data_IF_441576083831
#
_entry.id   IF_441576083831
#
_cell.length_a   1.000
_cell.length_b   1.000
_cell.length_c   1.000
_cell.angle_alpha   90.00
_cell.angle_beta   90.00
_cell.angle_gamma   90.00
#
_symmetry.space_group_name_H-M   'P 1'
#
loop_
_entity.id
_entity.type
_entity.pdbx_description
1 polymer ?
#
# COMPACT_ATOMS: atom_id res chain seq x y z
N UNK A 1 47.39 32.31 -22.63
CA UNK A 1 46.67 30.76 -22.75
C UNK A 1 46.86 30.38 -21.23
N UNK A 2 45.41 30.82 -20.69
CA UNK A 2 45.39 30.19 -19.34
C UNK A 2 45.10 28.97 -18.69
N UNK A 3 45.00 28.35 -17.82
CA UNK A 3 44.90 26.86 -17.03
C UNK A 3 43.45 26.76 -17.30
N UNK A 4 42.57 26.83 -17.65
CA UNK A 4 41.00 26.05 -17.82
C UNK A 4 40.93 25.25 -18.36
N UNK A 5 41.46 23.79 -18.21
CA UNK A 5 40.82 22.86 -18.59
C UNK A 5 41.67 21.83 -18.07
N UNK A 6 41.47 20.85 -16.74
CA UNK A 6 42.00 20.39 -15.95
C UNK A 6 41.84 19.49 -14.71
N UNK A 7 40.37 20.37 -14.46
CA UNK A 7 39.99 20.40 -13.10
C UNK A 7 38.09 19.55 -13.13
N UNK A 8 38.09 19.32 -14.10
CA UNK A 8 36.46 18.99 -14.89
C UNK A 8 36.14 17.13 -15.06
N UNK A 9 37.33 16.27 -13.97
CA UNK A 9 36.94 15.05 -14.10
C UNK A 9 37.21 14.15 -12.78
N UNK A 10 37.02 14.49 -11.93
CA UNK A 10 37.21 13.73 -10.28
C UNK A 10 36.13 14.46 -9.33
N UNK A 11 35.38 13.46 -8.94
CA UNK A 11 34.60 13.48 -7.81
C UNK A 11 33.29 13.94 -8.10
N UNK A 12 32.11 13.27 -9.23
CA UNK A 12 31.10 13.34 -8.95
C UNK A 12 30.28 12.05 -7.63
N UNK A 13 31.20 12.03 -6.69
CA UNK A 13 30.97 10.51 -5.64
C UNK A 13 31.21 10.81 -4.55
N UNK A 14 30.45 11.86 -3.52
CA UNK A 14 30.65 11.57 -2.31
C UNK A 14 29.34 13.21 -1.64
N UNK A 15 28.61 12.99 -1.35
CA UNK A 15 27.90 13.92 -0.77
C UNK A 15 26.32 13.99 -1.57
N UNK A 16 25.48 13.52 -1.50
CA UNK A 16 24.06 13.64 -2.06
C UNK A 16 23.62 15.32 -1.87
N UNK A 17 22.89 16.00 -2.70
CA UNK A 17 22.85 17.73 -2.18
C UNK A 17 21.70 17.40 -1.17
N UNK A 18 21.65 17.98 -0.08
CA UNK A 18 21.09 17.60 1.10
C UNK A 18 19.11 18.71 0.94
N UNK A 19 19.06 18.85 -0.43
CA UNK A 19 17.69 19.19 -0.87
C UNK A 19 16.91 18.13 -1.51
N UNK A 20 16.53 16.76 -0.99
CA UNK A 20 16.15 16.10 -1.10
C UNK A 20 14.89 16.18 -0.06
N UNK A 21 15.10 16.75 0.83
CA UNK A 21 14.00 17.59 1.76
C UNK A 21 13.31 18.57 1.33
N UNK A 22 12.81 18.96 -0.07
CA UNK A 22 10.72 19.09 0.26
C UNK A 22 10.04 18.63 0.97
N UNK A 23 10.20 18.94 2.36
CA UNK A 23 9.21 19.08 3.54
C UNK A 23 8.47 19.53 2.58
N UNK A 24 7.47 18.52 2.12
CA UNK A 24 5.95 19.13 1.57
C UNK A 24 5.23 19.20 2.96
N UNK A 25 4.92 20.10 3.25
CA UNK A 25 3.97 20.42 4.68
C UNK A 25 3.09 20.67 3.47
N UNK A 26 2.20 19.18 3.32
CA UNK A 26 0.80 18.91 2.99
C UNK A 26 0.65 18.24 4.36
N UNK A 27 -0.39 19.31 4.97
CA UNK A 27 -0.86 18.62 6.06
C UNK A 27 -1.54 17.22 5.42
N UNK A 28 -0.97 16.39 6.10
CA UNK A 28 -1.57 14.86 6.21
C UNK A 28 -2.95 14.96 6.32
N UNK A 29 -4.05 15.37 6.06
CA UNK A 29 -5.42 15.40 5.89
C UNK A 29 -5.41 13.59 7.00
N UNK A 30 -5.47 14.10 8.46
CA UNK A 30 -5.94 11.99 9.01
C UNK A 30 -7.44 12.07 8.77
N UNK A 31 -7.68 12.95 8.09
CA UNK A 31 -8.97 12.55 8.10
C UNK A 31 -9.71 11.87 6.98
N UNK A 32 -8.84 11.27 5.90
CA UNK A 32 -8.86 10.45 4.66
C UNK A 32 -8.49 9.05 4.79
N UNK A 33 -8.74 8.65 5.39
CA UNK A 33 -8.24 7.07 5.28
C UNK A 33 -9.27 6.15 4.08
N UNK A 34 -9.59 6.78 3.52
CA UNK A 34 -10.27 6.09 2.28
C UNK A 34 -9.57 5.41 1.67
N UNK A 35 -8.31 4.94 2.14
CA UNK A 35 -7.10 4.11 0.61
C UNK A 35 -6.94 2.82 1.86
N UNK A 36 -7.11 2.70 2.89
CA UNK A 36 -7.09 1.47 3.72
C UNK A 36 -7.94 0.66 4.25
N UNK A 37 -6.98 -0.20 4.19
CA UNK A 37 -8.02 -2.06 4.56
C UNK A 37 -8.04 -2.32 5.54
N UNK A 38 -9.04 -3.31 5.91
CA UNK A 38 -9.42 -3.49 7.49
C UNK A 38 -8.18 -4.26 8.12
N UNK A 39 -6.79 -4.42 7.82
CA UNK A 39 -5.85 -4.76 8.78
C UNK A 39 -4.99 -3.28 8.52
N UNK A 40 -5.15 -2.45 8.35
CA UNK A 40 -4.29 -0.97 8.22
C UNK A 40 -3.64 -1.03 7.22
N UNK A 41 -3.57 -1.33 6.42
CA UNK A 41 -2.72 -1.45 4.90
C UNK A 41 -2.91 -0.27 3.98
N UNK A 42 -2.19 0.15 3.92
CA UNK A 42 -2.60 1.12 2.64
C UNK A 42 -2.96 0.67 1.03
N UNK A 43 -3.50 0.40 0.39
CA UNK A 43 -4.20 0.14 -0.99
C UNK A 43 -3.88 1.27 -1.86
N UNK A 44 -3.19 0.77 -2.81
CA UNK A 44 -2.55 1.54 -4.18
C UNK A 44 -3.38 0.51 -5.28
N UNK A 45 -3.49 1.88 -6.24
CA UNK A 45 -4.27 1.34 -7.45
C UNK A 45 -3.65 0.56 -8.48
N UNK A 46 -2.72 -0.05 -8.32
CA UNK A 46 -1.50 -1.05 -8.85
C UNK A 46 -2.24 -2.63 -7.96
N UNK A 47 -2.73 -2.38 -6.99
CA UNK A 47 -2.71 -3.50 -6.18
C UNK A 47 -4.32 -4.21 -6.29
N UNK A 48 -3.93 -5.57 -5.78
CA UNK A 48 -5.32 -6.41 -5.82
C UNK A 48 -6.10 -6.18 -4.10
N UNK A 49 -7.09 -6.22 -4.49
CA UNK A 49 -8.20 -5.85 -3.07
C UNK A 49 -8.68 -7.17 -2.89
N UNK A 50 -8.98 -7.82 -1.55
CA UNK A 50 -9.72 -9.27 -1.41
C UNK A 50 -10.86 -8.57 -0.75
N UNK A 51 -12.19 -9.09 -1.03
CA UNK A 51 -13.29 -8.66 -0.44
C UNK A 51 -13.35 -10.45 0.17
N UNK A 52 -13.20 -10.74 1.45
CA UNK A 52 -13.49 -12.28 1.93
C UNK A 52 -14.45 -12.23 2.74
N UNK A 53 -15.47 -13.65 2.88
CA UNK A 53 -16.38 -14.05 3.86
C UNK A 53 -15.36 -15.03 4.49
N UNK A 54 -15.16 -14.69 6.57
CA UNK A 54 -15.42 -16.09 7.30
C UNK A 54 -16.43 -16.36 7.93
N UNK A 55 -17.03 -18.14 8.01
CA UNK A 55 -17.64 -18.10 9.27
C UNK A 55 -17.37 -18.48 10.45
N UNK A 56 -17.06 -17.34 11.05
CA UNK A 56 -17.10 -16.97 12.88
C UNK A 56 -18.00 -17.32 13.37
N UNK A 57 -17.87 -18.70 14.16
CA UNK A 57 -19.08 -18.86 14.90
C UNK A 57 -20.49 -19.33 14.24
N UNK A 58 -21.72 -18.75 14.34
CA UNK A 58 -22.69 -18.74 13.76
C UNK A 58 -23.06 -17.35 12.92
N UNK A 59 -22.05 -16.85 12.65
CA UNK A 59 -22.19 -15.38 12.02
C UNK A 59 -21.49 -15.29 10.18
N UNK A 60 -21.46 -14.40 9.66
CA UNK A 60 -20.24 -14.37 8.32
C UNK A 60 -19.71 -12.85 8.58
N UNK A 61 -18.78 -13.31 9.43
CA UNK A 61 -17.66 -11.99 9.07
C UNK A 61 -16.99 -11.85 7.50
N UNK A 62 -17.38 -10.59 7.32
CA UNK A 62 -16.32 -9.46 6.01
C UNK A 62 -15.46 -8.70 6.59
N UNK A 63 -14.52 -9.02 5.67
CA UNK A 63 -13.15 -8.43 5.62
C UNK A 63 -12.65 -8.31 4.15
N UNK A 64 -12.14 -6.84 3.91
CA UNK A 64 -11.94 -6.51 2.96
C UNK A 64 -9.83 -5.92 2.97
N UNK A 65 -8.72 -6.60 2.56
CA UNK A 65 -7.53 -6.67 2.69
C UNK A 65 -7.18 -6.40 0.84
N UNK A 66 -5.62 -5.95 1.23
CA UNK A 66 -4.74 -6.25 0.36
C UNK A 66 -4.12 -7.71 0.13
N UNK A 67 -3.12 -7.53 -0.34
CA UNK A 67 -2.71 -9.45 -0.89
C UNK A 67 -2.05 -9.64 0.67
N UNK A 68 -1.25 -8.61 1.20
CA UNK A 68 -1.15 -8.69 2.88
C UNK A 68 -1.54 -8.67 3.81
N UNK A 69 -3.42 -8.10 3.73
CA UNK A 69 -3.86 -8.11 5.04
C UNK A 69 -5.38 -9.83 4.78
N UNK A 70 -4.91 -10.32 2.99
CA UNK A 70 -5.57 -11.64 2.22
C UNK A 70 -4.62 -12.85 3.18
N UNK A 71 -3.39 -12.52 3.12
CA UNK A 71 -2.73 -13.80 4.35
C UNK A 71 -2.60 -13.57 5.63
N UNK A 72 -2.99 -12.41 6.47
CA UNK A 72 -3.34 -12.17 7.41
C UNK A 72 -4.50 -12.71 8.39
N UNK A 73 -5.54 -12.44 7.12
CA UNK A 73 -6.77 -12.92 7.62
C UNK A 73 -7.26 -14.76 7.39
N UNK A 74 -5.97 -15.14 6.83
CA UNK A 74 -6.22 -16.71 6.60
C UNK A 74 -4.98 -17.30 7.58
N UNK A 75 -4.40 -16.81 7.99
CA UNK A 75 -3.88 -16.99 9.28
C UNK A 75 -4.73 -16.97 11.01
N UNK A 76 -5.71 -15.50 11.04
CA UNK A 76 -6.25 -15.35 11.98
C UNK A 76 -7.82 -16.41 12.24
N UNK A 77 -8.06 -16.66 11.25
CA UNK A 77 -9.69 -17.18 10.69
C UNK A 77 -9.68 -18.12 10.33
N UNK A 78 -8.40 -19.42 9.92
CA UNK A 78 -8.67 -20.13 9.15
C UNK A 78 -8.61 -20.55 8.36
N UNK A 79 -8.08 -21.00 6.95
CA UNK A 79 -8.47 -21.00 5.50
C UNK A 79 -9.77 -22.10 5.34
N UNK A 80 -10.10 -22.67 6.03
CA UNK A 80 -11.27 -23.94 6.50
C UNK A 80 -12.27 -22.97 6.63
N UNK A 81 -12.41 -22.20 7.22
CA UNK A 81 -13.39 -21.04 7.36
C UNK A 81 -14.13 -19.85 6.32
N UNK A 82 -13.15 -20.16 4.85
CA UNK A 82 -13.48 -18.84 4.22
C UNK A 82 -14.67 -19.54 3.10
N UNK A 83 -15.52 -18.89 3.32
CA UNK A 83 -16.56 -19.08 2.14
C UNK A 83 -16.28 -18.68 0.27
N UNK A 84 -15.17 -19.41 0.27
CA UNK A 84 -14.83 -19.53 -1.31
C UNK A 84 -15.76 -18.84 -2.32
N UNK A 85 -16.65 -19.27 -2.15
CA UNK A 85 -17.63 -18.71 -3.05
C UNK A 85 -18.40 -17.38 -3.30
N UNK A 86 -17.98 -16.59 -1.91
CA UNK A 86 -17.95 -15.11 -1.92
C UNK A 86 -16.46 -14.57 -2.23
N UNK A 87 -15.97 -15.00 -2.27
CA UNK A 87 -14.54 -13.82 -2.34
C UNK A 87 -14.43 -13.30 -3.55
N UNK A 88 -14.40 -11.99 -3.54
CA UNK A 88 -14.38 -11.11 -4.54
C UNK A 88 -12.74 -10.29 -4.65
N UNK A 89 -12.29 -10.26 -5.92
CA UNK A 89 -10.76 -10.48 -6.34
C UNK A 89 -10.89 -9.28 -6.96
N UNK A 90 -10.89 -7.67 -6.68
CA UNK A 90 -11.02 -6.69 -7.29
C UNK A 90 -9.94 -5.36 -7.69
N UNK A 91 -9.53 -5.21 -8.90
CA UNK A 91 -8.43 -4.32 -8.76
C UNK A 91 -8.29 -2.97 -7.40
N UNK A 92 -7.47 -2.28 -7.24
CA UNK A 92 -7.36 -1.46 -6.23
C UNK A 92 -7.81 -0.35 -6.53
N UNK A 93 -7.49 0.07 -7.82
CA UNK A 93 -8.37 1.16 -8.96
C UNK A 93 -10.06 0.86 -8.34
N UNK A 94 -10.16 -0.24 -8.62
CA UNK A 94 -12.11 -0.28 -9.14
C UNK A 94 -12.52 -0.16 -7.09
N UNK A 95 -11.64 -0.68 -6.85
CA UNK A 95 -12.07 -0.09 -5.17
C UNK A 95 -11.69 1.17 -4.84
N UNK A 96 -11.27 2.00 -5.41
CA UNK A 96 -10.94 3.39 -4.84
C UNK A 96 -12.42 4.12 -5.31
N UNK A 97 -12.00 3.55 -6.64
CA UNK A 97 -13.24 4.26 -7.69
C UNK A 97 -14.65 4.22 -6.70
N UNK A 98 -14.99 2.82 -5.79
CA UNK A 98 -16.16 3.04 -5.16
C UNK A 98 -16.43 3.39 -3.76
N UNK A 99 -15.57 3.85 -3.58
CA UNK A 99 -15.41 4.24 -1.70
C UNK A 99 -16.72 5.51 -1.65
#
# INVERSE_FOLDING_TARGET
>A
MTPKEAEAHDYYYTTPPEEFYQEYGDEIDDTANWNIDDFGNVVYESDWVFVMYFKHMDIEKKLVGSQEGFMTALDEYDPSNLIAEKLEIISGKEWLNKQ
#
